data_IF_357540498635
#
_entry.id   IF_357540498635
#
_cell.length_a   1.000
_cell.length_b   1.000
_cell.length_c   1.000
_cell.angle_alpha   90.00
_cell.angle_beta   90.00
_cell.angle_gamma   90.00
#
_symmetry.space_group_name_H-M   'P 1'
#
loop_
_entity.id
_entity.type
_entity.pdbx_description
1 polymer ?
#
# COMPACT_ATOMS: atom_id res chain seq x y z
N UNK A 1 25.32 -8.99 17.50
CA UNK A 1 23.22 -8.86 17.06
C UNK A 1 23.05 -8.31 16.13
N UNK A 2 23.85 -8.08 15.01
CA UNK A 2 23.35 -7.27 13.94
C UNK A 2 22.98 -8.40 12.69
N UNK A 3 23.06 -9.30 12.48
CA UNK A 3 23.27 -10.37 11.46
C UNK A 3 21.26 -11.00 11.22
N UNK A 4 20.58 -11.01 12.41
CA UNK A 4 19.26 -11.55 12.42
C UNK A 4 18.19 -10.63 11.61
N UNK A 5 18.42 -9.67 11.44
CA UNK A 5 17.27 -8.43 10.55
C UNK A 5 18.08 -8.44 9.24
N UNK A 6 19.00 -9.04 8.94
CA UNK A 6 19.54 -8.87 7.38
C UNK A 6 18.92 -9.71 6.58
N UNK A 7 18.07 -11.27 6.77
CA UNK A 7 17.86 -11.94 6.44
C UNK A 7 16.27 -12.17 5.96
N UNK A 8 15.37 -11.24 6.68
CA UNK A 8 13.73 -11.22 6.55
C UNK A 8 13.35 -10.36 5.74
N UNK A 9 13.97 -9.25 4.96
CA UNK A 9 13.73 -7.96 4.09
C UNK A 9 13.74 -8.68 2.70
N UNK A 10 13.73 -9.74 2.31
CA UNK A 10 12.58 -9.85 0.44
C UNK A 10 11.35 -9.97 0.34
N UNK A 11 10.99 -10.12 1.83
CA UNK A 11 8.93 -10.71 1.97
C UNK A 11 7.82 -9.68 1.06
N UNK A 12 8.45 -8.08 1.65
CA UNK A 12 7.52 -7.28 1.37
C UNK A 12 7.02 -6.74 -0.09
N UNK A 13 8.57 -6.78 -0.93
CA UNK A 13 8.47 -6.56 -2.59
C UNK A 13 7.65 -7.75 -3.15
N UNK A 14 7.94 -9.35 -2.80
CA UNK A 14 7.33 -10.17 -3.62
C UNK A 14 5.49 -10.62 -2.93
N UNK A 15 5.19 -9.45 -2.10
CA UNK A 15 3.70 -9.92 -1.46
C UNK A 15 3.20 -8.74 -2.26
N UNK A 16 3.36 -7.69 -3.04
CA UNK A 16 2.60 -6.67 -3.67
C UNK A 16 3.01 -7.20 -5.31
N UNK A 17 3.73 -8.19 -6.22
CA UNK A 17 3.55 -8.77 -7.24
C UNK A 17 3.21 -10.55 -7.40
N UNK A 18 3.17 -11.28 -6.26
CA UNK A 18 2.12 -12.05 -5.75
C UNK A 18 0.65 -12.09 -5.87
N UNK A 19 0.24 -11.02 -4.99
CA UNK A 19 -1.26 -11.07 -4.40
C UNK A 19 -1.72 -10.92 -5.94
N UNK A 20 -1.54 -10.32 -7.04
CA UNK A 20 -2.03 -10.15 -8.23
C UNK A 20 -2.44 -11.20 -8.75
N UNK A 21 -1.81 -12.28 -8.87
CA UNK A 21 -2.41 -13.40 -9.47
C UNK A 21 -3.59 -14.43 -8.91
N UNK A 22 -3.41 -14.20 -7.40
CA UNK A 22 -4.28 -14.89 -6.97
C UNK A 22 -5.81 -14.12 -6.50
N UNK A 23 -5.66 -13.21 -6.00
CA UNK A 23 -7.07 -12.57 -6.45
C UNK A 23 -8.19 -12.55 -7.78
N UNK A 24 -7.59 -12.96 -8.68
CA UNK A 24 -7.65 -13.05 -10.04
C UNK A 24 -8.50 -14.20 -10.29
N UNK A 25 -8.35 -15.57 -9.46
CA UNK A 25 -9.14 -16.75 -9.76
C UNK A 25 -9.88 -16.80 -8.63
N UNK A 26 -10.51 -15.88 -7.63
CA UNK A 26 -11.40 -16.37 -6.58
C UNK A 26 -12.86 -15.16 -7.27
N UNK A 27 -12.35 -14.51 -8.01
CA UNK A 27 -13.15 -13.30 -8.94
C UNK A 27 -14.10 -14.32 -9.77
N UNK A 28 -13.45 -15.44 -10.50
CA UNK A 28 -14.07 -16.51 -11.70
C UNK A 28 -15.47 -16.67 -11.21
N UNK A 29 -15.82 -17.56 -9.99
CA UNK A 29 -16.90 -17.78 -9.38
C UNK A 29 -18.53 -17.35 -8.92
N UNK A 30 -18.13 -15.76 -9.34
CA UNK A 30 -19.55 -14.67 -8.99
C UNK A 30 -20.18 -15.01 -10.50
N UNK A 31 -20.65 -15.16 -10.70
CA UNK A 31 -21.66 -14.43 -12.04
C UNK A 31 -21.91 -12.98 -11.96
N UNK A 32 -20.85 -12.23 -12.57
CA UNK A 32 -20.26 -10.82 -13.13
C UNK A 32 -22.16 -10.01 -13.28
N UNK A 33 -22.66 -9.94 -12.17
CA UNK A 33 -23.93 -8.26 -12.17
C UNK A 33 -23.11 -7.56 -12.44
N UNK A 34 -23.13 -6.77 -13.46
CA UNK A 34 -22.62 -5.69 -14.19
C UNK A 34 -22.97 -4.83 -13.30
N UNK A 35 -22.74 -3.87 -11.92
CA UNK A 35 -23.37 -3.07 -11.55
C UNK A 35 -22.64 -1.75 -12.07
N UNK A 36 -23.14 -0.69 -11.58
CA UNK A 36 -22.58 0.20 -12.36
C UNK A 36 -22.46 1.42 -10.89
N UNK A 37 -21.32 2.65 -11.13
CA UNK A 37 -21.10 2.94 -10.12
C UNK A 37 -21.58 3.34 -9.03
N UNK A 38 -22.75 4.14 -8.54
CA UNK A 38 -24.03 3.90 -7.50
C UNK A 38 -24.12 2.58 -7.25
N UNK A 39 -24.21 1.76 -7.76
CA UNK A 39 -24.65 -0.02 -7.45
C UNK A 39 -23.84 -0.77 -6.60
N UNK A 40 -22.15 -0.53 -7.07
CA UNK A 40 -21.48 -0.48 -6.63
C UNK A 40 -20.88 -0.06 -5.47
N UNK A 41 -21.05 1.51 -5.30
CA UNK A 41 -20.89 1.66 -4.14
C UNK A 41 -21.41 1.27 -3.47
N UNK A 42 -23.00 0.83 -3.43
CA UNK A 42 -23.98 0.96 -2.18
C UNK A 42 -23.81 -0.57 -1.54
N UNK A 43 -23.61 -1.49 -2.99
CA UNK A 43 -23.15 -2.85 -2.51
C UNK A 43 -22.15 -2.89 -1.66
N UNK A 44 -20.87 -2.32 -1.40
CA UNK A 44 -19.89 -1.94 -0.39
C UNK A 44 -20.87 -2.59 1.41
N UNK A 45 -21.76 -2.28 1.48
CA UNK A 45 -22.55 -1.80 2.70
C UNK A 45 -23.41 -3.07 2.79
N UNK A 46 -23.55 -3.84 1.46
CA UNK A 46 -24.32 -5.20 1.74
C UNK A 46 -24.73 -5.83 2.87
N UNK A 47 -25.74 -7.02 3.41
CA UNK A 47 -25.47 -7.49 4.58
C UNK A 47 -24.50 -9.18 3.77
N UNK A 48 -24.99 -9.23 2.55
CA UNK A 48 -24.48 -10.73 1.87
C UNK A 48 -22.98 -10.31 1.28
N UNK A 49 -21.74 -10.96 2.01
CA UNK A 49 -20.45 -10.82 1.72
C UNK A 49 -20.07 -10.71 0.45
N UNK A 50 -21.26 -11.64 -0.34
CA UNK A 50 -20.79 -11.76 -2.10
C UNK A 50 -20.97 -10.51 -2.71
N UNK A 51 -22.21 -9.61 -1.92
CA UNK A 51 -22.42 -8.61 -2.95
C UNK A 51 -21.50 -7.51 -2.20
N UNK A 52 -20.76 -7.42 -1.32
CA UNK A 52 -20.00 -6.55 -1.32
C UNK A 52 -18.25 -6.66 -1.65
N UNK A 53 -17.87 -8.43 -2.30
CA UNK A 53 -16.66 -8.60 -3.20
C UNK A 53 -17.65 -7.68 -4.56
N UNK A 54 -18.44 -7.97 -4.83
CA UNK A 54 -18.78 -7.98 -6.11
C UNK A 54 -19.05 -6.55 -6.28
N UNK A 55 -19.29 -5.51 -5.18
CA UNK A 55 -19.29 -4.34 -5.26
C UNK A 55 -18.19 -3.37 -6.06
N UNK A 56 -17.09 -4.38 -5.08
CA UNK A 56 -15.43 -4.13 -4.78
C UNK A 56 -14.89 -3.93 -6.12
N UNK A 57 -15.17 -5.26 -7.04
CA UNK A 57 -14.82 -5.36 -8.31
C UNK A 57 -15.46 -4.50 -9.08
N UNK A 58 -15.96 -4.29 -9.23
CA UNK A 58 -16.98 -2.78 -9.91
C UNK A 58 -16.10 -1.27 -9.52
N UNK A 59 -16.12 -1.21 -8.42
CA UNK A 59 -15.35 -0.10 -7.73
C UNK A 59 -14.29 -0.05 -7.99
N UNK A 60 -13.81 -1.50 -8.03
CA UNK A 60 -11.93 -1.36 -8.97
C UNK A 60 -11.91 -0.92 -10.30
N UNK A 61 -13.01 -1.30 -11.27
CA UNK A 61 -13.45 -1.16 -12.49
C UNK A 61 -13.23 0.55 -13.05
N UNK A 62 -14.33 0.90 -12.06
CA UNK A 62 -15.04 2.24 -12.45
C UNK A 62 -14.49 2.92 -11.72
N UNK A 63 -13.97 3.05 -10.58
CA UNK A 63 -13.57 4.29 -9.63
C UNK A 63 -11.88 4.67 -10.04
N UNK A 64 -11.87 5.74 -9.27
CA UNK A 64 -10.25 6.49 -9.07
C UNK A 64 -9.78 6.26 -7.86
N UNK A 65 -8.41 6.70 -6.96
CA UNK A 65 -8.12 6.64 -6.22
C UNK A 65 -9.05 7.22 -4.65
N UNK A 66 -9.34 8.25 -5.11
CA UNK A 66 -10.90 8.79 -4.30
C UNK A 66 -11.66 8.10 -3.95
N UNK A 67 -12.02 7.27 -4.33
CA UNK A 67 -13.07 5.77 -3.77
C UNK A 67 -12.27 5.10 -2.80
N UNK A 68 -11.17 5.00 -2.57
CA UNK A 68 -10.66 3.95 -1.40
C UNK A 68 -10.75 4.54 -0.38
N UNK A 69 -11.14 5.70 0.13
CA UNK A 69 -12.40 5.61 1.67
C UNK A 69 -13.37 4.87 2.04
N UNK A 70 -14.37 4.70 1.10
CA UNK A 70 -15.26 3.40 1.12
C UNK A 70 -15.26 2.00 0.88
N UNK A 71 -13.70 1.76 1.05
CA UNK A 71 -13.52 0.45 0.68
C UNK A 71 -12.41 -0.03 2.22
N UNK A 72 -11.91 1.32 2.57
CA UNK A 72 -10.92 1.21 4.07
C UNK A 72 -11.88 0.07 5.25
N UNK A 73 -13.17 0.53 5.54
CA UNK A 73 -13.77 -0.21 6.25
C UNK A 73 -14.15 -2.03 5.68
N UNK A 74 -13.80 -2.22 5.23
CA UNK A 74 -14.03 -3.56 4.16
C UNK A 74 -12.80 -4.21 4.83
N UNK A 75 -11.66 -3.51 5.02
CA UNK A 75 -9.99 -3.87 5.64
C UNK A 75 -10.61 -5.26 6.93
N UNK A 76 -11.41 -4.48 7.62
CA UNK A 76 -11.41 -5.19 8.73
C UNK A 76 -13.02 -6.10 8.51
N UNK A 77 -13.44 -6.16 7.47
CA UNK A 77 -14.65 -7.31 7.42
C UNK A 77 -14.71 -8.86 8.24
N UNK A 78 -15.40 -9.14 8.39
CA UNK A 78 -15.71 -10.38 9.13
C UNK A 78 -14.93 -11.62 8.55
N UNK A 79 -15.41 -11.13 7.06
CA UNK A 79 -15.62 -12.51 6.48
C UNK A 79 -13.96 -12.77 5.51
N UNK A 80 -12.65 -13.33 5.86
CA UNK A 80 -11.29 -13.44 5.19
C UNK A 80 -11.52 -12.74 3.78
N UNK A 81 -12.25 -13.50 2.89
CA UNK A 81 -12.27 -13.74 1.36
C UNK A 81 -13.09 -12.27 1.30
N UNK A 82 -13.59 -11.03 1.90
CA UNK A 82 -14.07 -9.57 1.70
C UNK A 82 -12.65 -8.92 2.29
N UNK A 83 -11.85 -9.33 3.25
CA UNK A 83 -10.61 -8.27 3.41
C UNK A 83 -9.73 -8.26 2.37
N UNK A 84 -9.93 -9.69 1.81
CA UNK A 84 -8.85 -10.21 0.37
C UNK A 84 -8.69 -9.08 -0.40
N UNK A 85 -10.33 -8.95 -1.07
CA UNK A 85 -10.90 -8.50 -1.97
C UNK A 85 -10.61 -6.51 -1.52
N UNK A 86 -10.93 -6.21 -0.60
CA UNK A 86 -11.01 -5.08 -0.21
C UNK A 86 -9.28 -4.11 -0.49
N UNK A 87 -8.73 -4.68 0.12
CA UNK A 87 -6.89 -4.77 0.12
C UNK A 87 -6.65 -4.63 -1.10
N UNK A 88 -6.76 -5.66 -2.45
CA UNK A 88 -6.70 -5.70 -3.89
C UNK A 88 -7.02 -4.52 -4.36
N UNK A 89 -8.49 -4.07 -4.13
CA UNK A 89 -8.85 -2.46 -4.50
C UNK A 89 -8.61 -1.59 -4.10
N UNK A 90 -8.14 -1.74 -3.09
CA UNK A 90 -7.28 0.23 -2.41
C UNK A 90 -6.06 0.33 -2.85
N UNK A 91 -5.56 -1.08 -3.34
CA UNK A 91 -4.35 -0.69 -4.13
C UNK A 91 -4.13 -0.53 -5.49
N UNK A 92 -5.72 -0.96 -6.23
CA UNK A 92 -6.07 -1.10 -7.69
C UNK A 92 -6.30 0.74 -7.61
N UNK A 93 -7.32 0.78 -6.61
CA UNK A 93 -8.41 2.34 -6.50
C UNK A 93 -6.70 3.21 -6.60
N UNK A 94 -5.86 3.00 -5.28
CA UNK A 94 -4.55 4.22 -5.66
C UNK A 94 -3.97 4.32 -6.56
N UNK A 95 -3.64 3.36 -7.85
CA UNK A 95 -3.10 3.42 -8.93
C UNK A 95 -3.87 4.17 -10.18
N UNK A 96 -4.93 4.98 -9.38
CA UNK A 96 -5.68 5.54 -10.61
C UNK A 96 -5.53 6.84 -10.35
N UNK A 97 -5.40 7.65 -11.36
CA UNK A 97 -4.98 9.15 -10.82
C UNK A 97 -6.39 10.15 -11.32
N UNK A 98 -7.44 9.11 -11.82
CA UNK A 98 -8.32 9.67 -12.82
C UNK A 98 -8.43 10.34 -14.21
N UNK A 99 -7.17 10.69 -14.18
CA UNK A 99 -6.74 10.84 -15.82
C UNK A 99 -5.83 9.94 -16.84
N UNK A 100 -6.64 9.59 -17.74
CA UNK A 100 -6.51 8.63 -19.16
C UNK A 100 -4.55 8.68 -19.10
N UNK A 101 -3.91 10.10 -19.42
CA UNK A 101 -2.48 10.31 -20.17
C UNK A 101 -1.71 9.90 -18.79
N UNK A 102 -1.88 10.32 -17.61
CA UNK A 102 -0.91 9.96 -16.44
C UNK A 102 -1.42 8.57 -15.87
N UNK A 103 -2.68 8.20 -16.17
CA UNK A 103 -2.46 6.52 -15.75
C UNK A 103 -1.97 5.70 -16.98
N UNK A 104 -1.97 6.08 -18.02
CA UNK A 104 -0.79 5.60 -18.91
C UNK A 104 0.49 5.54 -18.47
N UNK A 105 1.01 6.76 -18.35
CA UNK A 105 2.27 6.97 -18.03
C UNK A 105 2.53 6.17 -16.61
N UNK A 106 1.91 6.16 -15.55
CA UNK A 106 1.71 5.71 -14.51
C UNK A 106 2.05 4.24 -14.87
N UNK A 107 0.74 3.25 -16.00
CA UNK A 107 1.47 2.14 -16.31
C UNK A 107 3.08 1.84 -16.47
N UNK A 108 3.21 2.89 -17.70
CA UNK A 108 5.01 2.82 -18.44
C UNK A 108 5.90 2.66 -17.14
N UNK A 109 5.33 3.38 -16.36
CA UNK A 109 6.47 3.30 -15.33
C UNK A 109 6.25 2.02 -13.89
N UNK A 110 5.37 1.20 -14.03
CA UNK A 110 5.19 -0.17 -13.78
C UNK A 110 5.82 -0.98 -14.56
N UNK A 111 5.82 -1.04 -15.77
CA UNK A 111 6.56 -1.64 -16.67
C UNK A 111 8.21 -2.00 -16.84
N UNK A 112 8.42 -0.52 -16.58
CA UNK A 112 9.75 -0.24 -16.15
C UNK A 112 10.59 -1.02 -14.90
N UNK A 113 9.65 -0.70 -13.76
CA UNK A 113 10.46 -1.32 -13.06
C UNK A 113 10.21 -2.82 -13.01
N UNK A 114 9.06 -3.43 -13.84
CA UNK A 114 9.31 -4.87 -13.94
C UNK A 114 10.35 -5.11 -15.11
N UNK A 115 10.71 -4.79 -15.79
CA UNK A 115 12.05 -4.87 -16.27
C UNK A 115 12.94 -4.58 -16.04
N UNK A 116 13.24 -3.93 -14.59
CA UNK A 116 14.79 -3.48 -14.01
C UNK A 116 14.75 -2.58 -14.43
N UNK A 117 15.06 -1.53 -15.00
CA UNK A 117 15.00 -0.34 -15.62
C UNK A 117 14.66 0.62 -14.41
N UNK A 118 15.59 0.24 -13.46
CA UNK A 118 15.06 1.43 -12.32
C UNK A 118 15.18 2.94 -12.43
N UNK A 119 16.13 3.65 -12.73
CA UNK A 119 16.46 4.90 -13.78
C UNK A 119 15.56 5.17 -14.55
N UNK A 120 15.08 4.80 -15.51
CA UNK A 120 13.71 5.12 -16.50
C UNK A 120 12.24 5.02 -16.08
N UNK A 121 12.26 3.96 -14.41
CA UNK A 121 10.84 3.95 -13.93
C UNK A 121 11.08 5.43 -12.98
N UNK A 122 12.09 5.80 -12.49
CA UNK A 122 12.41 7.35 -11.46
C UNK A 122 12.19 8.02 -12.20
N UNK A 123 12.69 8.09 -13.47
CA UNK A 123 12.22 9.33 -14.36
C UNK A 123 10.84 9.41 -14.68
N UNK A 124 10.07 8.35 -15.40
CA UNK A 124 8.79 8.35 -15.33
C UNK A 124 7.75 8.79 -14.27
N UNK A 125 7.82 8.17 -13.32
CA UNK A 125 7.24 8.93 -11.70
C UNK A 125 7.50 10.41 -11.49
N UNK A 126 8.75 10.44 -11.64
CA UNK A 126 9.22 11.83 -11.60
C UNK A 126 8.47 13.11 -12.25
N UNK A 127 7.90 12.50 -14.00
CA UNK A 127 7.23 13.67 -14.50
C UNK A 127 6.19 13.45 -14.54
N UNK A 128 5.73 12.28 -14.04
CA UNK A 128 3.87 12.24 -13.36
C UNK A 128 3.97 12.91 -12.38
N UNK A 129 4.81 12.75 -11.19
CA UNK A 129 4.92 14.37 -9.96
C UNK A 129 4.63 15.66 -10.43
N UNK A 130 6.01 15.86 -11.65
CA UNK A 130 5.49 16.76 -11.89
C UNK A 130 4.68 17.63 -12.38
N UNK A 131 3.59 16.49 -13.46
CA UNK A 131 2.30 16.85 -13.62
C UNK A 131 1.30 17.26 -13.16
N UNK A 132 1.45 16.00 -11.77
CA UNK A 132 0.30 15.51 -11.13
C UNK A 132 0.60 15.63 -9.54
N UNK A 133 1.08 16.64 -9.08
CA UNK A 133 1.56 16.43 -7.73
C UNK A 133 0.83 15.85 -6.62
N UNK A 134 -0.67 15.91 -6.32
CA UNK A 134 -1.67 15.26 -5.71
C UNK A 134 -1.53 13.58 -5.90
N UNK A 135 -0.72 13.26 -6.94
CA UNK A 135 -1.29 11.70 -7.28
C UNK A 135 0.00 10.85 -6.33
N UNK A 136 -0.42 10.56 -5.11
CA UNK A 136 0.19 10.10 -4.19
C UNK A 136 1.17 8.76 -4.57
N UNK A 137 0.21 8.06 -5.55
CA UNK A 137 0.94 6.40 -5.83
C UNK A 137 2.10 6.82 -6.46
N UNK A 138 2.15 7.94 -7.67
CA UNK A 138 3.70 8.07 -8.17
C UNK A 138 5.02 8.14 -7.12
N UNK A 139 4.76 8.89 -5.92
CA UNK A 139 5.38 9.32 -4.71
C UNK A 139 5.79 8.03 -4.32
N UNK A 140 4.73 6.74 -3.93
CA UNK A 140 5.06 6.09 -3.61
C UNK A 140 5.79 5.09 -3.84
N UNK A 141 5.94 4.86 -5.55
CA UNK A 141 6.12 4.07 -6.65
C UNK A 141 7.83 4.46 -6.91
N UNK A 142 7.63 5.75 -7.06
CA UNK A 142 9.41 6.18 -6.28
C UNK A 142 10.15 6.35 -5.43
N UNK A 143 9.35 6.30 -4.35
CA UNK A 143 10.15 5.99 -3.12
C UNK A 143 10.60 4.20 -3.26
N UNK A 144 9.51 3.33 -3.47
CA UNK A 144 9.18 1.64 -3.64
C UNK A 144 11.19 1.72 -4.25
N UNK A 145 11.35 2.38 -5.67
CA UNK A 145 12.48 2.21 -6.21
C UNK A 145 13.60 2.76 -5.50
N UNK A 146 13.59 3.64 -4.99
CA UNK A 146 14.77 4.52 -4.23
C UNK A 146 15.19 3.70 -2.88
N UNK A 147 14.43 2.45 -2.29
CA UNK A 147 14.27 2.03 -1.21
C UNK A 147 15.45 0.90 -2.05
N UNK A 148 14.75 0.26 -3.08
CA UNK A 148 15.13 -0.80 -3.53
C UNK A 148 16.50 -1.12 -4.21
N UNK A 149 17.17 0.62 -4.42
CA UNK A 149 18.42 0.83 -4.74
C UNK A 149 19.09 1.47 -3.97
N UNK A 150 18.71 1.46 -3.24
CA UNK A 150 19.62 2.05 -1.40
C UNK A 150 19.39 3.44 -1.66
N UNK A 151 18.78 4.31 -2.10
CA UNK A 151 18.50 5.52 -1.63
C UNK A 151 17.80 5.72 -0.97
N UNK A 152 17.75 5.27 0.41
CA UNK A 152 16.81 5.60 1.67
C UNK A 152 16.21 6.90 2.01
N UNK A 153 17.24 8.17 2.05
CA UNK A 153 17.12 9.34 2.30
C UNK A 153 15.86 10.01 1.24
N UNK A 154 16.32 9.84 -0.40
CA UNK A 154 14.87 10.21 -1.07
C UNK A 154 13.85 9.26 -0.83
N UNK A 155 13.64 7.81 -0.14
CA UNK A 155 12.64 7.17 -0.16
C UNK A 155 11.86 7.64 0.60
N UNK A 156 12.53 7.83 2.14
CA UNK A 156 11.88 8.63 3.16
C UNK A 156 10.85 9.90 2.71
N UNK A 157 11.85 10.96 2.25
CA UNK A 157 11.10 11.71 2.09
C UNK A 157 10.23 11.62 0.95
N UNK A 158 10.18 10.87 -0.11
CA UNK A 158 9.03 10.61 -1.09
C UNK A 158 7.82 10.00 0.18
N UNK A 159 8.03 8.86 0.74
CA UNK A 159 7.03 8.65 1.63
C UNK A 159 6.36 9.65 2.62
N UNK A 160 6.84 10.75 3.02
CA UNK A 160 6.73 11.39 3.87
C UNK A 160 5.69 12.28 2.94
N UNK A 161 6.08 12.79 1.56
CA UNK A 161 4.96 13.30 0.49
C UNK A 161 3.40 12.22 0.07
N UNK A 162 3.58 10.96 0.42
CA UNK A 162 2.83 10.13 0.39
C UNK A 162 1.58 10.20 1.47
N UNK A 163 2.40 10.33 2.57
CA UNK A 163 1.60 10.77 3.90
C UNK A 163 0.24 12.00 4.14
N UNK A 164 1.47 12.80 3.46
CA UNK A 164 0.96 14.23 3.28
C UNK A 164 -0.64 13.89 2.48
N UNK A 165 -0.42 13.24 1.32
CA UNK A 165 -1.70 13.54 0.49
C UNK A 165 -2.47 12.48 0.64
N UNK A 166 -2.28 11.08 1.49
CA UNK A 166 -3.01 9.90 1.71
C UNK A 166 -2.22 9.52 3.10
N UNK A 167 -3.05 9.89 3.53
CA UNK A 167 -2.78 9.61 5.46
C UNK A 167 -3.09 8.14 5.48
N UNK A 168 -3.97 7.91 4.81
CA UNK A 168 -4.50 6.30 5.16
C UNK A 168 -3.46 5.35 4.40
N UNK A 169 -2.69 6.13 3.32
CA UNK A 169 -1.78 4.58 2.67
C UNK A 169 -0.89 3.98 3.66
N UNK A 170 -1.62 2.88 4.37
CA UNK A 170 -0.57 2.14 5.07
C UNK A 170 0.95 1.39 4.63
N UNK A 171 0.68 1.27 3.36
CA UNK A 171 2.07 0.82 2.37
C UNK A 171 3.37 1.67 2.97
N UNK A 172 3.10 3.07 2.61
CA UNK A 172 4.21 4.30 2.80
C UNK A 172 4.19 3.97 4.44
N UNK A 173 3.04 4.00 4.68
CA UNK A 173 3.31 3.86 6.73
C UNK A 173 4.32 3.21 6.74
N UNK A 174 4.43 1.65 6.51
CA UNK A 174 4.73 0.50 6.88
C UNK A 174 6.26 0.64 6.55
N UNK A 175 6.41 1.00 5.23
CA UNK A 175 7.92 1.22 4.78
C UNK A 175 8.58 2.25 5.64
N UNK A 176 7.99 3.53 5.63
CA UNK A 176 8.48 4.69 6.14
C UNK A 176 9.22 4.10 7.75
N UNK A 177 7.97 3.89 8.21
CA UNK A 177 8.11 2.82 9.64
C UNK A 177 9.38 1.98 9.57
N UNK A 178 9.55 0.82 8.90
CA UNK A 178 10.59 -0.42 8.32
C UNK A 178 12.04 1.13 8.31
N UNK A 179 12.07 1.91 7.55
CA UNK A 179 13.38 2.27 7.31
C UNK A 179 13.61 3.35 8.63
N UNK A 180 12.88 4.36 9.11
CA UNK A 180 12.86 4.78 10.76
C UNK A 180 13.27 3.89 12.12
N UNK A 181 13.27 2.52 11.61
CA UNK A 181 13.57 1.67 12.88
C UNK A 181 15.11 1.25 12.02
N UNK A 182 15.50 1.01 11.29
CA UNK A 182 16.84 0.70 10.85
C UNK A 182 17.41 1.82 11.23
N UNK A 183 17.08 3.46 11.15
CA UNK A 183 17.74 4.50 12.02
C UNK A 183 17.85 5.01 13.14
N UNK A 184 17.87 3.74 14.37
CA UNK A 184 17.57 3.97 15.45
C UNK A 184 16.64 5.09 15.87
N UNK A 185 15.21 5.08 15.22
CA UNK A 185 14.04 5.36 15.32
C UNK A 185 12.95 5.35 15.66
N UNK A 186 13.01 4.31 16.69
CA UNK A 186 12.10 3.23 16.73
C UNK A 186 10.54 3.87 17.64
N UNK A 187 10.69 5.14 18.23
CA UNK A 187 9.29 5.62 18.91
C UNK A 187 8.54 6.20 17.58
N UNK A 188 9.25 6.81 16.50
CA UNK A 188 8.77 7.18 15.34
C UNK A 188 7.63 6.33 14.66
N UNK A 189 8.67 5.18 14.34
CA UNK A 189 8.64 3.99 13.28
C UNK A 189 7.38 2.93 14.04
N UNK A 190 7.32 3.07 15.55
CA UNK A 190 5.69 2.59 16.51
C UNK A 190 4.54 3.28 16.15
N UNK A 191 4.66 4.95 16.07
CA UNK A 191 3.71 5.76 15.98
C UNK A 191 3.14 5.52 14.55
N UNK A 192 4.38 5.21 13.30
CA UNK A 192 3.40 5.04 12.06
C UNK A 192 2.69 3.81 11.85
N UNK A 193 3.76 2.59 12.16
CA UNK A 193 2.99 1.19 12.68
C UNK A 193 1.80 1.41 13.40
N UNK A 194 1.20 1.46 14.34
CA UNK A 194 0.03 2.03 15.01
C UNK A 194 -0.72 1.98 13.97
N UNK A 195 -0.99 3.59 13.45
CA UNK A 195 -1.75 4.10 12.26
C UNK A 195 -1.57 3.39 11.34
N UNK A 196 -0.99 2.56 10.65
CA UNK A 196 -1.20 1.50 9.48
C UNK A 196 -1.86 0.18 10.15
N UNK A 197 -1.93 -0.11 10.69
CA UNK A 197 -2.69 -1.14 11.46
C UNK A 197 -3.99 -0.73 11.91
N UNK A 198 -4.63 0.37 12.56
CA UNK A 198 -5.53 1.01 12.53
C UNK A 198 -6.28 0.90 11.11
N UNK A 199 -5.84 1.02 10.21
CA UNK A 199 -6.38 1.04 9.01
C UNK A 199 -6.00 -0.39 8.47
N UNK A 200 -5.85 -0.75 8.50
CA UNK A 200 -5.80 -2.36 7.73
C UNK A 200 -5.02 -3.52 9.17
N UNK A 201 -5.96 -3.51 10.17
CA UNK A 201 -5.53 -4.24 11.04
C UNK A 201 -5.52 -5.82 10.63
N UNK A 202 -5.48 -6.39 9.46
CA UNK A 202 -4.88 -7.52 9.00
C UNK A 202 -3.45 -7.80 8.27
N UNK A 203 -2.60 -5.75 8.07
CA UNK A 203 -1.14 -6.56 7.94
C UNK A 203 -0.34 -7.73 8.70
N UNK A 204 0.28 -8.19 7.21
CA UNK A 204 1.42 -9.39 7.87
C UNK A 204 2.25 -8.23 8.34
N UNK A 205 2.95 -9.01 9.70
CA UNK A 205 3.65 -9.03 10.68
C UNK A 205 3.83 -8.08 11.63
N UNK A 206 2.32 -7.05 11.57
CA UNK A 206 2.35 -5.86 12.02
C UNK A 206 2.76 -5.96 13.60
N UNK A 207 1.79 -6.96 14.34
CA UNK A 207 1.85 -6.93 15.98
C UNK A 207 3.78 -7.58 15.88
N UNK A 208 4.46 -8.31 15.15
CA UNK A 208 5.82 -8.55 15.46
C UNK A 208 6.61 -7.31 15.20
N UNK A 209 7.00 -6.42 14.39
CA UNK A 209 7.19 -5.66 14.21
C UNK A 209 6.62 -4.53 15.40
N UNK A 210 5.60 -4.09 15.88
CA UNK A 210 5.45 -3.33 16.91
C UNK A 210 5.99 -3.71 17.88
N UNK A 211 5.91 -5.44 18.35
CA UNK A 211 6.86 -5.66 19.74
C UNK A 211 7.95 -5.40 19.43
N UNK A 212 8.45 -5.31 18.68
CA UNK A 212 10.37 -5.34 18.37
C UNK A 212 10.86 -3.96 18.86
N UNK A 213 9.73 -3.54 18.31
CA UNK A 213 10.01 -1.90 18.31
C UNK A 213 9.54 -1.08 19.92
N UNK A 214 9.12 -1.57 20.29
CA UNK A 214 8.69 -1.24 21.76
C UNK A 214 9.98 -2.34 22.81
N UNK A 215 10.42 -3.48 22.39
CA UNK A 215 11.90 -3.47 22.54
C UNK A 215 13.01 -2.95 22.56
N UNK A 216 13.30 -2.37 21.31
CA UNK A 216 14.22 -1.39 20.73
C UNK A 216 14.03 -0.35 21.97
N UNK A 217 12.62 0.62 21.61
CA UNK A 217 12.72 1.85 22.82
C UNK A 217 12.78 1.47 24.76
N UNK A 218 12.32 0.14 24.99
CA UNK A 218 12.77 -0.56 26.01
C UNK A 218 14.67 -0.06 26.86
N UNK A 219 14.98 -0.78 25.03
CA UNK A 219 16.30 -0.94 25.98
C UNK A 219 17.44 0.35 25.40
N UNK A 220 17.11 0.87 24.36
CA UNK A 220 17.12 2.59 24.50
C UNK A 220 17.09 3.48 25.76
N UNK A 221 16.08 3.48 25.96
CA UNK A 221 15.60 4.16 27.43
C UNK A 221 16.95 3.38 28.69
N UNK A 222 16.55 2.12 28.75
CA UNK A 222 17.90 1.42 30.34
C UNK A 222 19.02 2.22 29.43
N UNK A 223 19.87 2.49 28.36
CA UNK A 223 20.96 2.82 28.03
C UNK A 223 21.34 3.96 28.18
N UNK A 224 20.14 5.04 28.63
CA UNK A 224 20.70 6.70 28.26
C UNK A 224 20.41 7.08 29.82
N UNK A 225 20.51 5.77 31.36
CA UNK A 225 20.17 5.92 32.78
C UNK A 225 21.99 5.32 32.92
#
# INVERSE_FOLDING_TARGET
MSSFLRRSLPMICHLALGFMLCAMNLAHAASEEKLNYQQARKALSDAEPQRRINGMVQLAKLGTAKDADAVYALLDDAQPAVRQVALATVWRLWGKSGDAAIDKLYQEGLDRMQDGDMPKAIKVFSDIIAKRPAFAEAWNKRATIYYMTGEYELSMQDCEEVIKRLPEHFGALVGYAQMLAERSQPERALALMERASKINPYLANAELMMAALRIQIENKRKNMI
#
